data_IF_887688730514
#
_entry.id   IF_887688730514
#
_cell.length_a   1.000
_cell.length_b   1.000
_cell.length_c   1.000
_cell.angle_alpha   90.00
_cell.angle_beta   90.00
_cell.angle_gamma   90.00
#
_symmetry.space_group_name_H-M   'P 1'
#
loop_
_entity.id
_entity.type
_entity.pdbx_description
1 polymer ?
#
# COMPACT_ATOMS: atom_id res chain seq x y z
N UNK A 1 -3.25 1.20 -12.78
CA UNK A 1 -3.30 0.49 -12.15
C UNK A 1 -4.07 0.25 -10.96
N UNK A 2 -4.82 -1.07 -11.56
CA UNK A 2 -5.32 -1.43 -9.71
C UNK A 2 -4.52 -0.94 -8.44
N UNK A 3 -5.60 -1.31 -7.59
CA UNK A 3 -4.91 -0.80 -6.48
C UNK A 3 -3.69 -1.70 -6.01
N UNK A 4 -4.20 -3.18 -6.24
CA UNK A 4 -2.94 -4.04 -5.73
C UNK A 4 -1.35 -3.36 -6.74
N UNK A 5 -1.68 -3.22 -7.84
CA UNK A 5 -0.60 -3.13 -8.38
C UNK A 5 0.27 -1.71 -8.12
N UNK A 6 -0.78 -0.88 -7.49
CA UNK A 6 -0.69 1.00 -6.94
C UNK A 6 0.88 0.14 -5.64
N UNK A 7 -0.07 -0.87 -5.15
CA UNK A 7 0.63 -1.08 -3.43
C UNK A 7 1.87 -1.73 -4.16
N UNK A 8 1.89 -2.54 -4.96
CA UNK A 8 3.41 -2.98 -5.32
C UNK A 8 4.46 -2.42 -6.02
N UNK A 9 4.04 -1.40 -6.93
CA UNK A 9 5.11 -0.61 -7.29
C UNK A 9 5.47 0.68 -6.48
N UNK A 10 4.31 1.46 -4.90
CA UNK A 10 5.04 2.20 -4.24
C UNK A 10 6.41 1.25 -3.47
N UNK A 11 6.00 0.07 -3.34
CA UNK A 11 7.12 -0.79 -2.13
C UNK A 11 7.66 -0.54 -3.06
N UNK A 12 8.27 -1.49 -4.04
CA UNK A 12 9.14 -1.53 -4.73
C UNK A 12 10.03 -0.27 -5.17
N UNK A 13 9.29 1.05 -5.43
CA UNK A 13 10.00 1.97 -5.26
C UNK A 13 10.84 2.69 -4.28
N UNK A 14 10.20 2.11 -3.01
CA UNK A 14 10.78 2.61 -1.91
C UNK A 14 11.76 1.65 -1.42
N UNK A 15 11.37 0.64 -2.12
CA UNK A 15 12.64 -0.52 -1.84
C UNK A 15 12.44 -1.09 0.01
N UNK A 16 11.06 -1.04 0.87
CA UNK A 16 10.24 -1.45 1.06
C UNK A 16 9.60 -3.05 1.10
N UNK A 17 9.86 -4.01 2.00
CA UNK A 17 9.24 -5.55 2.53
C UNK A 17 7.64 -4.80 2.81
N UNK A 18 6.77 -6.23 2.61
CA UNK A 18 5.21 -5.66 2.87
C UNK A 18 5.41 -5.26 4.43
N UNK A 19 6.33 -6.18 5.13
CA UNK A 19 6.40 -6.12 6.62
C UNK A 19 6.51 -4.25 6.83
N UNK A 20 7.78 -3.80 6.05
CA UNK A 20 7.69 -2.77 6.53
C UNK A 20 6.93 -1.82 5.93
N UNK A 21 6.05 -1.75 4.71
CA UNK A 21 5.37 -1.35 4.51
C UNK A 21 4.31 -1.16 5.51
N UNK A 22 3.64 -2.62 5.95
CA UNK A 22 2.66 -2.70 6.86
C UNK A 22 3.20 -1.53 8.01
N UNK A 23 4.67 -1.69 8.61
CA UNK A 23 4.63 -0.72 9.90
C UNK A 23 4.47 0.06 9.35
N UNK A 24 4.88 0.95 8.25
CA UNK A 24 4.47 2.39 7.76
C UNK A 24 3.11 2.83 8.14
N UNK A 25 2.20 2.13 7.35
CA UNK A 25 1.00 2.47 7.31
C UNK A 25 0.09 2.26 8.66
N UNK A 26 0.92 1.47 9.75
CA UNK A 26 0.02 0.96 10.73
C UNK A 26 -1.16 -0.09 10.91
N UNK A 27 -0.91 -0.90 9.84
CA UNK A 27 -1.60 -2.23 9.32
C UNK A 27 -0.58 -3.25 9.50
N UNK A 28 -1.26 -4.59 9.28
CA UNK A 28 -0.67 -5.88 9.86
C UNK A 28 -0.16 -6.19 8.34
N UNK A 29 1.06 -7.11 8.66
CA UNK A 29 1.33 -7.82 7.12
C UNK A 29 0.50 -8.42 6.62
N UNK A 30 -0.27 -9.25 7.11
CA UNK A 30 -1.63 -9.48 6.24
C UNK A 30 -2.63 -9.22 5.72
N UNK A 31 -2.36 -7.70 6.06
CA UNK A 31 -3.50 -6.75 5.16
C UNK A 31 -2.79 -6.16 3.73
N UNK A 32 -1.52 -6.04 3.80
CA UNK A 32 -0.80 -5.38 2.85
C UNK A 32 -0.62 -6.59 1.97
N UNK A 33 -0.13 -8.03 2.28
CA UNK A 33 -0.46 -9.38 1.22
C UNK A 33 -2.05 -9.33 0.52
N UNK A 34 -2.89 -9.34 1.39
CA UNK A 34 -4.51 -9.31 0.76
C UNK A 34 -4.34 -8.21 -0.23
N UNK A 35 -4.01 -6.95 -0.02
CA UNK A 35 -4.15 -5.83 -1.01
C UNK A 35 -3.20 -6.17 -2.20
N UNK A 36 -2.48 -6.72 -2.32
CA UNK A 36 -1.16 -7.37 -3.57
C UNK A 36 -1.84 -8.54 -4.08
N UNK A 37 -2.44 -9.56 -3.61
CA UNK A 37 -3.46 -10.40 -3.86
C UNK A 37 -4.51 -9.46 -5.22
N UNK A 38 -4.92 -8.96 -4.91
CA UNK A 38 -5.86 -8.38 -5.89
C UNK A 38 -7.36 -9.01 -5.56
N UNK A 39 -7.50 -9.69 -4.50
CA UNK A 39 -8.62 -10.47 -3.98
C UNK A 39 -9.61 -9.76 -2.98
N UNK A 40 -8.92 -8.14 -2.76
CA UNK A 40 -9.80 -7.46 -1.89
C UNK A 40 -9.92 -5.58 -2.07
N UNK A 41 -11.09 -5.49 -1.52
CA UNK A 41 -11.35 -3.80 -2.21
C UNK A 41 -10.98 -3.46 -0.62
N UNK A 42 -10.04 -2.41 -0.61
CA UNK A 42 -9.61 -1.67 0.55
C UNK A 42 -10.59 -1.03 1.32
N UNK A 43 -10.92 -0.52 2.26
CA UNK A 43 -12.04 0.50 2.90
C UNK A 43 -11.54 1.75 2.27
N UNK A 44 -12.43 2.93 2.37
CA UNK A 44 -11.94 4.06 2.21
C UNK A 44 -11.12 5.07 3.08
N UNK A 45 -11.11 4.10 4.37
CA UNK A 45 -10.23 4.84 5.33
C UNK A 45 -8.72 4.04 4.54
N UNK A 46 -8.81 2.93 4.45
CA UNK A 46 -7.89 2.43 4.24
C UNK A 46 -7.11 2.80 3.05
N UNK A 47 -7.66 3.21 1.92
CA UNK A 47 -6.93 3.79 0.59
C UNK A 47 -6.47 4.91 0.69
N UNK A 48 -6.96 5.82 1.62
CA UNK A 48 -7.08 7.22 2.13
C UNK A 48 -5.58 6.99 2.50
N UNK A 49 -5.15 6.40 3.52
CA UNK A 49 -3.93 6.24 4.69
C UNK A 49 -3.07 5.65 3.35
N UNK A 50 -3.20 5.04 2.29
CA UNK A 50 -2.44 5.11 1.62
C UNK A 50 -2.04 5.68 0.57
N UNK A 51 -3.24 6.57 0.21
CA UNK A 51 -2.97 7.79 -0.57
C UNK A 51 -2.15 9.07 0.59
N UNK A 52 -2.45 8.86 1.92
CA UNK A 52 -1.54 9.93 2.43
C UNK A 52 0.03 9.60 2.16
N UNK A 53 0.24 8.24 2.40
CA UNK A 53 1.06 7.44 2.08
C UNK A 53 2.04 8.25 1.05
N UNK A 54 1.61 7.92 0.14
CA UNK A 54 1.77 8.48 -1.68
C UNK A 54 2.19 9.54 -1.63
N UNK A 55 1.15 10.38 -0.70
CA UNK A 55 1.71 11.86 -1.06
C UNK A 55 2.92 12.73 0.02
N UNK A 56 3.22 12.00 1.01
CA UNK A 56 3.82 11.91 1.91
C UNK A 56 5.23 11.63 1.14
N UNK A 57 5.37 10.37 -0.07
CA UNK A 57 6.95 10.59 -0.54
C UNK A 57 6.99 10.76 -2.27
N UNK A 58 5.76 11.76 -2.12
CA UNK A 58 5.93 12.69 -3.17
C UNK A 58 5.72 11.39 -4.59
N UNK A 59 4.98 10.26 -4.38
CA UNK A 59 4.77 9.58 -5.22
C UNK A 59 3.28 9.42 -6.30
N UNK A 60 3.37 9.50 -7.37
CA UNK A 60 2.13 9.82 -8.09
C UNK A 60 1.89 8.88 -9.58
N UNK A 61 0.39 8.48 -9.68
CA UNK A 61 -0.02 7.30 -10.69
C UNK A 61 -0.16 7.64 -11.59
#
# INVERSE_FOLDING_TARGET
>A
MSFAEKVKFVRTELKLSQEDLARELGVSFATINRWENGNYNPSRLAKKAFEDFCNKHSIEF
#
